data_IF_132231931203
#
_entry.id   IF_132231931203
#
_cell.length_a   1.000
_cell.length_b   1.000
_cell.length_c   1.000
_cell.angle_alpha   90.00
_cell.angle_beta   90.00
_cell.angle_gamma   90.00
#
_symmetry.space_group_name_H-M   'P 1'
#
loop_
_entity.id
_entity.type
_entity.pdbx_description
1 polymer ?
#
# COMPACT_ATOMS: atom_id res chain seq x y z
N UNK A 1 -26.65 20.52 -33.83
CA UNK A 1 -25.50 19.69 -33.85
C UNK A 1 -25.02 20.10 -32.03
N UNK A 2 -26.21 19.62 -31.27
CA UNK A 2 -25.90 20.26 -30.03
C UNK A 2 -25.91 19.12 -28.65
N UNK A 3 -27.00 18.26 -29.66
CA UNK A 3 -27.63 17.45 -28.31
C UNK A 3 -26.88 15.90 -27.69
N UNK A 4 -25.88 14.94 -29.32
CA UNK A 4 -25.38 14.08 -28.85
C UNK A 4 -23.76 14.19 -28.21
N UNK A 5 -23.26 15.34 -27.45
CA UNK A 5 -22.29 15.54 -27.39
C UNK A 5 -22.29 15.40 -25.46
N UNK A 6 -23.30 15.63 -25.19
CA UNK A 6 -23.99 15.74 -23.56
C UNK A 6 -23.63 13.96 -23.03
N UNK A 7 -24.35 13.43 -23.82
CA UNK A 7 -24.08 11.36 -23.14
C UNK A 7 -22.85 10.97 -22.91
N UNK A 8 -21.88 11.41 -24.14
CA UNK A 8 -20.18 10.71 -24.08
C UNK A 8 -19.54 11.51 -22.67
N UNK A 9 -20.31 12.32 -22.38
CA UNK A 9 -19.25 12.81 -21.18
C UNK A 9 -19.78 12.32 -19.69
N UNK A 10 -20.72 11.45 -19.17
CA UNK A 10 -21.64 11.37 -18.66
C UNK A 10 -21.07 9.88 -18.43
N UNK A 11 -20.53 8.99 -19.51
CA UNK A 11 -20.14 7.61 -19.08
C UNK A 11 -18.59 7.59 -18.64
N UNK A 12 -17.55 8.93 -18.65
CA UNK A 12 -16.25 8.93 -18.12
C UNK A 12 -16.44 9.04 -16.76
N UNK A 13 -17.52 9.71 -16.17
CA UNK A 13 -17.40 9.68 -14.94
C UNK A 13 -17.79 8.61 -13.86
N UNK A 14 -18.29 7.81 -14.40
CA UNK A 14 -19.03 6.51 -13.92
C UNK A 14 -17.14 5.38 -13.86
N UNK A 15 -16.38 5.58 -14.46
CA UNK A 15 -15.11 4.93 -14.06
C UNK A 15 -14.08 5.80 -13.37
N UNK A 16 -14.69 7.30 -12.94
CA UNK A 16 -13.57 8.18 -12.20
C UNK A 16 -14.29 7.38 -10.35
N UNK A 17 -15.01 6.61 -9.96
CA UNK A 17 -15.17 6.28 -8.88
C UNK A 17 -14.39 5.06 -8.29
N UNK A 18 -13.60 4.48 -9.09
CA UNK A 18 -12.64 3.96 -8.64
C UNK A 18 -11.32 4.64 -8.12
N UNK A 19 -11.70 5.86 -7.39
CA UNK A 19 -10.52 6.35 -6.47
C UNK A 19 -10.92 5.26 -5.45
N UNK A 20 -9.20 4.46 -5.48
CA UNK A 20 -8.37 3.51 -3.75
C UNK A 20 -8.97 4.55 -3.19
N UNK A 21 -9.89 4.58 -2.37
CA UNK A 21 -10.18 5.04 -0.84
C UNK A 21 -8.61 4.99 -0.08
N UNK A 22 -7.86 6.35 0.37
CA UNK A 22 -6.53 5.99 1.28
C UNK A 22 -6.85 5.03 2.26
N UNK A 23 -6.33 4.12 2.50
CA UNK A 23 -6.59 2.82 3.40
C UNK A 23 -6.36 3.95 4.59
N UNK A 24 -7.32 3.08 5.44
CA UNK A 24 -6.86 3.35 7.33
C UNK A 24 -5.43 3.48 6.82
N UNK A 25 -4.79 4.54 8.25
CA UNK A 25 -3.82 4.31 8.80
C UNK A 25 -3.28 2.86 8.67
N UNK A 26 -4.31 2.12 9.57
CA UNK A 26 -4.19 0.71 9.84
C UNK A 26 -3.55 -0.52 8.79
N UNK A 27 -4.70 0.05 7.70
CA UNK A 27 -4.48 -0.83 6.46
C UNK A 27 -2.83 -0.15 5.43
N UNK A 28 -2.89 0.92 6.05
CA UNK A 28 -1.49 1.54 5.18
C UNK A 28 -0.14 0.69 6.05
N UNK A 29 -0.36 0.89 6.97
CA UNK A 29 1.21 0.19 8.21
C UNK A 29 0.88 -1.65 7.45
N UNK A 30 -0.46 -2.07 7.90
CA UNK A 30 -0.50 -3.84 6.90
C UNK A 30 0.02 -3.87 5.68
N UNK A 31 -0.32 -2.77 4.69
CA UNK A 31 0.38 -2.55 3.87
C UNK A 31 1.71 -2.78 3.18
N UNK A 32 2.45 -1.82 4.01
CA UNK A 32 3.41 -1.72 3.93
C UNK A 32 4.39 -3.29 4.71
N UNK A 33 3.95 -3.89 5.94
CA UNK A 33 4.39 -4.84 6.65
C UNK A 33 4.38 -5.89 5.58
N UNK A 34 3.52 -6.09 4.98
CA UNK A 34 3.08 -7.35 4.17
C UNK A 34 3.60 -7.13 2.64
N UNK A 35 4.24 -6.45 2.07
CA UNK A 35 5.16 -5.36 1.22
C UNK A 35 6.35 -5.87 1.25
N UNK A 36 6.90 -5.48 2.32
CA UNK A 36 8.49 -5.28 2.82
C UNK A 36 8.28 -7.12 2.94
N UNK A 37 7.87 -7.94 3.75
CA UNK A 37 7.79 -9.18 3.95
C UNK A 37 7.67 -10.08 2.55
N UNK A 38 6.49 -9.36 1.59
CA UNK A 38 6.50 -10.03 0.42
C UNK A 38 8.08 -9.76 -0.64
N UNK A 39 8.60 -9.05 -0.44
CA UNK A 39 9.97 -8.63 -1.11
C UNK A 39 10.69 -9.07 -0.54
N UNK A 40 11.22 -8.83 0.55
CA UNK A 40 12.04 -9.71 1.42
C UNK A 40 12.55 -11.66 1.01
N UNK A 41 11.01 -12.20 0.93
CA UNK A 41 11.08 -13.55 0.42
C UNK A 41 11.15 -14.00 -0.92
N UNK A 42 10.45 -13.08 -1.80
CA UNK A 42 10.31 -13.48 -3.30
C UNK A 42 11.41 -12.83 -4.40
N UNK A 43 12.13 -11.80 -3.83
CA UNK A 43 12.73 -10.61 -4.57
C UNK A 43 14.36 -11.61 -3.87
N UNK A 44 15.19 -11.28 -5.00
CA UNK A 44 16.42 -11.15 -5.18
C UNK A 44 16.74 -10.43 -3.98
N UNK A 45 18.20 -11.04 -3.20
CA UNK A 45 18.40 -9.55 -2.29
C UNK A 45 19.33 -8.31 -2.89
N UNK A 46 18.34 -7.83 -3.50
CA UNK A 46 18.68 -6.57 -4.19
C UNK A 46 19.72 -5.82 -2.91
N UNK A 47 21.11 -5.89 -2.82
CA UNK A 47 21.73 -4.98 -1.67
C UNK A 47 22.31 -6.40 -0.74
N UNK A 48 22.30 -7.46 -1.17
CA UNK A 48 22.67 -8.49 -0.08
C UNK A 48 21.99 -8.88 1.44
N UNK A 49 22.41 -9.50 2.06
CA UNK A 49 21.96 -10.34 3.50
C UNK A 49 21.66 -9.00 4.43
N UNK A 50 22.23 -7.98 4.30
CA UNK A 50 21.81 -6.94 5.44
C UNK A 50 20.17 -6.33 4.49
N UNK A 51 20.27 -5.79 2.79
CA UNK A 51 18.96 -5.12 2.94
C UNK A 51 17.91 -5.99 3.27
N UNK A 52 18.16 -7.71 3.06
CA UNK A 52 16.72 -8.98 3.67
C UNK A 52 16.46 -7.97 5.36
N UNK A 53 17.50 -7.86 5.97
CA UNK A 53 17.89 -8.09 7.01
C UNK A 53 16.63 -6.44 7.38
N UNK A 54 16.68 -5.66 7.01
CA UNK A 54 16.34 -3.90 7.22
C UNK A 54 15.15 -4.24 6.78
N UNK A 55 14.87 -4.96 5.59
CA UNK A 55 13.56 -4.82 5.18
C UNK A 55 12.11 -5.77 6.09
N UNK A 56 13.00 -6.51 6.76
CA UNK A 56 11.66 -7.31 7.88
C UNK A 56 11.79 -6.38 8.61
N UNK A 57 13.17 -5.91 9.43
CA UNK A 57 13.05 -5.05 10.36
C UNK A 57 12.03 -3.94 9.87
N UNK A 58 11.85 -3.20 9.19
CA UNK A 58 10.92 -2.07 8.76
C UNK A 58 9.25 -2.75 8.76
N UNK A 59 9.52 -4.02 8.42
CA UNK A 59 7.99 -4.61 8.07
C UNK A 59 7.64 -4.78 9.98
N UNK A 60 8.32 -5.37 10.84
CA UNK A 60 8.05 -5.66 12.07
C UNK A 60 7.83 -4.04 12.99
N UNK A 61 8.34 -2.92 12.24
CA UNK A 61 7.72 -1.53 12.76
C UNK A 61 6.64 -1.17 12.19
N UNK A 62 6.32 -1.33 10.80
CA UNK A 62 4.91 -1.08 11.07
C UNK A 62 3.81 -2.55 11.22
N UNK A 63 4.23 -3.16 11.62
CA UNK A 63 2.76 -4.34 12.22
C UNK A 63 3.06 -3.62 13.45
N UNK A 64 3.98 -3.02 14.39
CA UNK A 64 3.44 -2.79 15.68
C UNK A 64 2.97 -1.71 15.66
N UNK A 65 3.11 -1.02 14.79
CA UNK A 65 1.99 0.41 14.38
C UNK A 65 0.59 0.24 14.23
N UNK A 66 0.64 -0.94 13.08
CA UNK A 66 -0.79 -1.55 12.68
C UNK A 66 -1.47 -1.97 13.98
N UNK A 67 -0.65 -3.11 15.09
CA UNK A 67 -1.16 -3.19 16.24
C UNK A 67 -1.78 -2.39 17.10
N UNK A 68 -0.42 -1.37 17.19
CA UNK A 68 -0.81 -0.28 18.26
C UNK A 68 -2.28 0.58 17.83
N UNK A 69 -2.93 0.65 16.29
CA UNK A 69 -4.07 1.06 15.67
C UNK A 69 -5.16 -0.20 16.00
N UNK A 70 -5.27 -1.27 16.57
CA UNK A 70 -5.59 -2.19 16.72
C UNK A 70 -6.19 -3.47 16.04
N UNK A 71 -5.13 -3.65 14.66
CA UNK A 71 -4.82 -4.79 13.57
C UNK A 71 -4.94 -6.06 14.43
N UNK A 72 -6.15 -6.92 14.47
CA UNK A 72 -6.27 -8.10 14.64
C UNK A 72 -5.07 -9.30 13.81
N UNK A 73 -4.83 -10.33 14.28
CA UNK A 73 -4.25 -11.54 13.27
C UNK A 73 -4.50 -11.77 12.10
N UNK A 74 -5.96 -11.87 12.00
CA UNK A 74 -7.15 -11.76 10.78
C UNK A 74 -6.72 -10.74 9.73
N UNK A 75 -6.48 -9.43 10.27
CA UNK A 75 -6.20 -8.48 9.37
C UNK A 75 -4.58 -8.41 8.68
N UNK A 76 -3.42 -8.55 9.66
CA UNK A 76 -2.34 -9.10 9.71
C UNK A 76 -2.60 -9.97 8.29
N UNK A 77 -2.86 -11.23 8.52
CA UNK A 77 -3.12 -12.06 7.25
C UNK A 77 -4.00 -11.84 5.78
N UNK A 78 -4.88 -11.12 6.18
CA UNK A 78 -5.61 -10.44 4.86
C UNK A 78 -4.87 -9.82 4.44
N UNK A 79 -3.89 -9.04 4.91
CA UNK A 79 -3.12 -7.62 4.28
C UNK A 79 -1.96 -8.63 3.50
N UNK A 80 -1.67 -9.82 4.10
CA UNK A 80 -0.27 -10.84 3.41
C UNK A 80 -0.71 -11.21 2.28
N UNK A 81 -2.17 -11.99 2.00
CA UNK A 81 -2.66 -12.88 1.09
C UNK A 81 -3.06 -11.79 0.13
N UNK A 82 -3.84 -10.21 0.27
CA UNK A 82 -3.30 -9.50 -0.21
C UNK A 82 -2.40 -9.09 -1.55
N UNK A 83 -1.60 -8.93 -0.92
CA UNK A 83 -0.19 -8.24 -1.20
C UNK A 83 0.82 -9.17 -1.74
N UNK A 84 0.38 -10.52 -1.38
CA UNK A 84 1.11 -11.04 -2.44
C UNK A 84 0.31 -12.10 -3.69
N UNK A 85 -0.99 -12.02 -3.41
CA UNK A 85 -1.58 -12.39 -4.80
C UNK A 85 -1.61 -11.03 -5.93
N UNK A 86 -1.14 -9.99 -5.46
CA UNK A 86 -0.86 -8.80 -6.51
C UNK A 86 0.21 -8.20 -6.78
N UNK A 87 1.49 -9.38 -5.93
CA UNK A 87 2.94 -9.39 -6.35
C UNK A 87 2.57 -10.65 -7.55
N UNK A 88 2.34 -12.01 -6.82
CA UNK A 88 1.88 -13.17 -7.67
C UNK A 88 1.66 -12.87 -8.94
N UNK A 89 0.51 -11.86 -9.42
CA UNK A 89 -0.51 -11.62 -10.31
C UNK A 89 0.88 -10.79 -11.15
N UNK A 90 1.24 -9.60 -10.56
CA UNK A 90 2.03 -8.70 -11.18
C UNK A 90 3.51 -9.81 -11.80
N UNK A 91 4.00 -10.64 -11.23
CA UNK A 91 4.95 -11.48 -11.44
C UNK A 91 4.53 -12.18 -12.84
N UNK A 92 3.49 -12.61 -12.82
CA UNK A 92 2.80 -13.16 -14.26
C UNK A 92 2.88 -12.44 -15.55
N UNK A 93 2.31 -11.23 -14.88
CA UNK A 93 2.47 -10.23 -16.07
C UNK A 93 3.72 -9.22 -16.68
N UNK A 94 4.20 -9.26 -15.77
CA UNK A 94 5.85 -8.43 -16.33
C UNK A 94 6.52 -9.20 -16.01
N UNK A 95 6.82 -10.56 -15.25
CA UNK A 95 8.06 -11.17 -14.66
C UNK A 95 8.52 -10.74 -13.34
N UNK A 96 9.22 -11.60 -12.43
CA UNK A 96 9.76 -11.58 -11.31
C UNK A 96 10.64 -10.62 -11.03
N UNK A 97 11.22 -9.95 -11.94
CA UNK A 97 11.97 -8.64 -11.60
C UNK A 97 11.79 -7.58 -11.74
N UNK A 98 10.80 -7.22 -13.23
CA UNK A 98 10.07 -5.75 -13.17
C UNK A 98 8.95 -5.95 -11.83
N UNK A 99 8.55 -7.58 -11.33
CA UNK A 99 7.69 -7.26 -10.61
C UNK A 99 8.38 -6.73 -8.82
N UNK A 100 9.29 -6.65 -8.85
CA UNK A 100 10.12 -6.62 -7.29
C UNK A 100 10.11 -5.63 -7.49
N UNK A 101 11.15 -5.15 -8.98
CA UNK A 101 11.11 -3.15 -8.91
C UNK A 101 9.94 -2.36 -8.77
N UNK A 102 8.94 -2.69 -9.32
CA UNK A 102 8.08 -2.64 -8.97
C UNK A 102 7.01 -2.03 -7.38
N UNK A 103 7.13 -3.04 -6.86
CA UNK A 103 7.31 -3.03 -5.29
C UNK A 103 8.00 -2.71 -4.83
N UNK A 104 9.21 -2.77 -4.91
CA UNK A 104 10.27 -1.92 -4.02
C UNK A 104 10.23 -0.34 -4.23
N UNK A 105 10.09 0.18 -5.76
CA UNK A 105 9.45 1.42 -5.75
C UNK A 105 8.67 2.05 -4.74
N UNK A 106 7.61 1.01 -5.00
CA UNK A 106 5.94 1.50 -4.25
C UNK A 106 6.22 1.42 -2.87
N UNK A 107 7.00 0.97 -2.64
CA UNK A 107 7.30 0.72 -0.54
C UNK A 107 8.29 1.53 -0.13
N UNK A 108 8.83 2.13 -0.74
CA UNK A 108 9.75 3.85 -0.98
C UNK A 108 8.92 4.47 -1.21
N UNK A 109 7.80 4.77 -1.77
CA UNK A 109 7.59 6.33 -1.79
C UNK A 109 6.00 5.93 -0.95
N UNK A 110 5.79 4.73 -0.29
CA UNK A 110 5.23 4.72 1.16
C UNK A 110 5.96 5.06 1.88
N UNK A 111 6.78 4.84 2.03
CA UNK A 111 7.82 4.69 3.08
C UNK A 111 8.64 6.78 3.16
N UNK A 112 8.51 6.71 2.22
CA UNK A 112 8.95 8.43 2.67
C UNK A 112 8.48 9.58 3.01
N UNK A 113 7.35 9.23 3.13
CA UNK A 113 6.45 10.24 3.87
C UNK A 113 6.34 9.84 5.29
N UNK A 114 6.62 10.41 6.23
CA UNK A 114 6.04 10.02 7.46
C UNK A 114 5.03 9.73 7.71
N UNK A 115 4.27 8.99 8.20
CA UNK A 115 2.69 9.19 8.29
C UNK A 115 2.73 9.99 9.47
N UNK A 116 2.30 11.33 9.07
CA UNK A 116 2.01 12.61 10.47
C UNK A 116 1.30 11.74 11.25
N UNK A 117 0.90 11.46 12.87
CA UNK A 117 0.15 11.36 12.94
C UNK A 117 -0.60 12.32 13.32
N UNK A 118 -2.16 12.34 12.38
CA UNK A 118 -3.25 12.84 12.57
C UNK A 118 -3.18 13.08 14.19
N UNK A 119 -3.19 13.67 15.11
CA UNK A 119 -3.24 14.66 16.15
C UNK A 119 -4.29 15.25 16.09
N UNK A 120 -5.88 14.85 16.07
CA UNK A 120 -7.13 15.33 16.00
C UNK A 120 -6.78 16.53 16.82
N UNK A 121 -6.27 17.72 16.15
CA UNK A 121 -6.84 19.02 17.33
C UNK A 121 -7.91 19.50 16.92
N UNK A 122 -8.84 19.76 18.35
CA UNK A 122 -10.32 19.89 18.42
C UNK A 122 -10.66 21.21 17.14
N UNK A 123 -11.15 21.31 16.41
CA UNK A 123 -11.52 22.35 16.02
C UNK A 123 -12.35 23.92 16.91
N UNK A 124 -11.45 24.72 17.19
CA UNK A 124 -12.05 25.81 17.72
C UNK A 124 -12.99 26.31 17.33
N UNK A 125 -13.92 26.36 17.27
CA UNK A 125 -15.45 27.46 16.96
C UNK A 125 -14.52 29.06 16.68
N UNK A 126 -14.77 29.70 16.37
CA UNK A 126 -14.64 31.13 15.80
C UNK A 126 -15.86 31.62 16.41
N UNK A 127 -16.48 32.55 17.33
CA UNK A 127 -17.38 33.35 17.67
C UNK A 127 -16.93 34.75 16.54
#
# INVERSE_FOLDING_TARGET
MKLKALVALAAVSALASCATTPGSPMETYLNRYAGAETIATNCPAYGGYSSVAQMRADAEKNLAQAKALGATDADVKKARDRVNGNFVGASILVGDMQACSAFMNKLAWVGSTPVEPTVVKPKKKIH
#
